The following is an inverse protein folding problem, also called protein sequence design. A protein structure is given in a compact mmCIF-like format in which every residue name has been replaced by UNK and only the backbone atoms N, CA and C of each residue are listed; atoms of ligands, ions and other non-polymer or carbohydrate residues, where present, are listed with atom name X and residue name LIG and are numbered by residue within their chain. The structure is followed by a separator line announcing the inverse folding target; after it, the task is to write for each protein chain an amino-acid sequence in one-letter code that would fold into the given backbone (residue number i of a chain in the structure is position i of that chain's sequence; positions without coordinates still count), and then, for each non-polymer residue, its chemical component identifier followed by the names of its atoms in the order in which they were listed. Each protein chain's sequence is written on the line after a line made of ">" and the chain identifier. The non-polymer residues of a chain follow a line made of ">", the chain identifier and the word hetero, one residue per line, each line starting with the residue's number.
data_IF_352853272687
#
_entry.id   IF_352853272687
#
_cell.length_a   1.000
_cell.length_b   1.000
_cell.length_c   1.000
_cell.angle_alpha   90.00
_cell.angle_beta   90.00
_cell.angle_gamma   90.00
#
_symmetry.space_group_name_H-M   'P 1'
#
loop_
_entity.id
_entity.type
_entity.pdbx_description
1 polymer ?
#
# COMPACT_ATOMS: atom_id res chain seq x y z
N UNK A 1 -8.95 -22.20 -8.93
CA UNK A 1 -8.76 -20.64 -8.59
C UNK A 1 -9.65 -20.53 -7.06
N UNK A 2 -9.94 -19.31 -7.28
CA UNK A 2 -10.71 -18.83 -5.54
C UNK A 2 -10.74 -17.58 -5.77
N UNK A 3 -11.88 -17.19 -5.49
CA UNK A 3 -11.87 -15.37 -4.67
C UNK A 3 -11.71 -15.11 -3.14
N UNK A 4 -11.09 -14.20 -2.80
CA UNK A 4 -10.38 -14.42 -1.48
C UNK A 4 -10.14 -12.62 -1.54
N UNK A 5 -10.39 -12.56 0.41
CA UNK A 5 -9.32 -11.48 0.46
C UNK A 5 -8.36 -10.92 0.18
N UNK A 6 -8.65 -9.37 -0.10
CA UNK A 6 -6.93 -9.20 -0.55
C UNK A 6 -6.10 -8.24 0.42
N UNK A 7 -5.51 -9.77 1.49
CA UNK A 7 -4.52 -9.02 2.74
C UNK A 7 -5.37 -9.94 3.81
N UNK A 8 -4.75 -9.47 4.93
CA UNK A 8 -5.01 -10.13 6.09
C UNK A 8 -4.58 -11.75 6.36
N UNK A 9 -5.53 -12.30 6.27
CA UNK A 9 -5.41 -14.40 6.53
C UNK A 9 -5.49 -14.77 5.45
N UNK A 10 -5.72 -13.84 3.78
CA UNK A 10 -6.29 -14.38 2.49
C UNK A 10 -7.48 -15.06 2.52
N UNK A 11 -8.03 -15.53 3.13
CA UNK A 11 -8.83 -16.43 3.23
C UNK A 11 -10.15 -16.36 2.58
N UNK A 12 -10.56 -17.52 1.58
CA UNK A 12 -11.12 -17.55 0.57
C UNK A 12 -12.69 -17.71 0.36
N UNK A 13 -13.47 -16.56 -0.19
CA UNK A 13 -15.06 -16.55 -0.27
C UNK A 13 -15.28 -17.89 -0.81
N UNK A 14 -14.53 -18.24 -1.94
CA UNK A 14 -15.07 -19.43 -2.67
C UNK A 14 -13.77 -19.92 -3.05
N UNK A 15 -13.76 -21.26 -3.28
CA UNK A 15 -12.38 -22.01 -4.32
C UNK A 15 -12.60 -23.26 -4.71
N UNK A 16 -12.31 -23.47 -6.27
CA UNK A 16 -12.77 -24.75 -7.08
C UNK A 16 -11.51 -25.00 -7.80
N UNK A 17 -11.60 -26.17 -8.40
CA UNK A 17 -10.05 -26.56 -9.08
C UNK A 17 -10.74 -27.11 -10.20
N UNK A 18 -10.28 -26.89 -11.48
CA UNK A 18 -10.26 -27.08 -12.63
C UNK A 18 -9.18 -27.63 -13.30
N UNK A 19 -9.02 -28.87 -13.91
CA UNK A 19 -8.58 -29.71 -14.74
C UNK A 19 -8.61 -28.75 -16.37
N UNK A 20 -7.08 -27.82 -16.31
CA UNK A 20 -6.80 -27.69 -17.56
C UNK A 20 -6.78 -28.57 -18.69
N UNK A 21 -7.36 -28.17 -19.78
CA UNK A 21 -7.32 -29.28 -20.97
C UNK A 21 -6.70 -28.09 -22.29
N UNK A 22 -6.35 -29.47 -23.35
CA UNK A 22 -5.70 -28.83 -24.69
C UNK A 22 -6.74 -27.71 -25.35
N UNK A 23 -7.90 -27.90 -25.26
CA UNK A 23 -9.15 -27.32 -25.69
C UNK A 23 -9.73 -26.02 -24.61
N UNK A 24 -10.17 -25.24 -25.28
CA UNK A 24 -10.65 -24.22 -24.59
C UNK A 24 -12.10 -24.43 -23.95
N UNK A 25 -11.97 -24.64 -22.17
CA UNK A 25 -13.40 -25.25 -21.72
C UNK A 25 -14.11 -23.82 -21.24
N UNK A 26 -15.01 -23.54 -21.25
CA UNK A 26 -16.14 -22.47 -20.39
C UNK A 26 -16.46 -22.92 -19.42
N UNK A 27 -16.18 -22.05 -18.28
CA UNK A 27 -16.84 -22.53 -16.45
C UNK A 27 -17.86 -21.52 -16.05
N UNK A 28 -18.62 -21.43 -15.83
CA UNK A 28 -19.83 -20.40 -14.95
C UNK A 28 -19.73 -21.11 -13.89
N UNK A 29 -19.73 -20.26 -12.53
CA UNK A 29 -20.10 -20.09 -11.50
C UNK A 29 -20.95 -19.55 -11.01
N UNK A 30 -22.05 -19.82 -9.97
CA UNK A 30 -22.73 -18.94 -9.15
C UNK A 30 -22.34 -19.04 -7.42
N UNK A 31 -21.97 -18.08 -6.89
CA UNK A 31 -21.44 -18.27 -6.01
C UNK A 31 -22.13 -16.77 -4.74
N UNK A 32 -22.28 -17.02 -3.77
CA UNK A 32 -23.07 -16.42 -2.14
C UNK A 32 -21.77 -16.01 -1.33
N UNK A 33 -21.87 -14.55 -1.49
CA UNK A 33 -21.13 -13.78 -0.36
C UNK A 33 -21.63 -13.85 0.76
N UNK A 34 -21.33 -14.53 1.85
CA UNK A 34 -21.59 -14.46 2.96
C UNK A 34 -21.68 -13.49 4.35
N UNK A 35 -20.15 -12.74 3.70
CA UNK A 35 -19.50 -11.80 4.64
C UNK A 35 -19.87 -10.49 4.00
N UNK A 36 -19.27 -9.40 5.68
CA UNK A 36 -19.71 -8.25 4.53
C UNK A 36 -19.20 -7.62 3.80
N UNK A 37 -19.15 -7.48 2.71
CA UNK A 37 -18.71 -6.70 1.83
C UNK A 37 -16.71 -6.25 1.69
N UNK A 38 -16.56 -7.23 0.81
CA UNK A 38 -15.06 -6.53 0.41
C UNK A 38 -14.75 -5.60 -0.52
N UNK A 39 -14.66 -4.38 -0.52
CA UNK A 39 -14.73 -3.60 -1.43
C UNK A 39 -13.17 -3.87 -2.39
N UNK A 40 -12.58 -4.78 -2.46
CA UNK A 40 -11.40 -5.24 -3.12
C UNK A 40 -11.13 -6.56 -3.04
N UNK A 41 -12.11 -7.56 -3.58
CA UNK A 41 -11.23 -8.76 -3.49
C UNK A 41 -10.26 -9.15 -4.52
N UNK A 42 -9.89 -10.01 -4.59
CA UNK A 42 -8.71 -10.73 -5.53
C UNK A 42 -9.15 -12.20 -6.08
N UNK A 43 -9.42 -12.18 -7.17
CA UNK A 43 -9.39 -13.30 -7.83
C UNK A 43 -8.40 -13.84 -8.12
N UNK A 44 -7.75 -15.11 -8.01
CA UNK A 44 -6.20 -15.99 -8.04
C UNK A 44 -6.79 -17.10 -8.88
N UNK A 45 -5.51 -17.47 -9.80
CA UNK A 45 -5.48 -18.33 -10.34
C UNK A 45 -4.05 -19.33 -9.49
N UNK A 46 -4.14 -20.00 -8.63
CA UNK A 46 -2.92 -21.05 -8.82
C UNK A 46 -2.79 -22.05 -9.95
N UNK A 47 -1.81 -22.13 -10.39
CA UNK A 47 -1.59 -23.00 -11.52
C UNK A 47 -0.84 -24.29 -11.02
N UNK A 48 -1.06 -25.74 -10.20
CA UNK A 48 -0.61 -26.63 -9.98
C UNK A 48 0.29 -26.70 -8.39
N UNK A 49 0.50 -27.61 -7.66
CA UNK A 49 0.94 -28.17 -6.58
C UNK A 49 2.03 -28.82 -7.01
N UNK A 50 3.29 -29.11 -7.13
CA UNK A 50 4.35 -29.61 -7.45
C UNK A 50 4.71 -30.39 -7.01
N UNK A 51 3.48 -31.59 -5.98
CA UNK A 51 3.73 -32.74 -5.14
C UNK A 51 3.26 -34.02 -5.69
N UNK A 52 2.09 -33.44 -6.13
CA UNK A 52 0.72 -34.34 -6.68
C UNK A 52 0.96 -34.76 -8.27
N UNK A 53 1.54 -33.78 -9.24
CA UNK A 53 1.63 -33.65 -10.62
C UNK A 53 2.90 -34.21 -11.29
N UNK A 54 3.86 -34.28 -10.73
CA UNK A 54 5.17 -33.97 -11.03
C UNK A 54 5.59 -33.31 -11.90
N UNK A 55 6.52 -33.53 -12.55
CA UNK A 55 7.64 -31.99 -13.15
C UNK A 55 6.51 -31.88 -14.44
N UNK A 56 5.79 -30.97 -14.89
CA UNK A 56 4.75 -30.92 -16.06
C UNK A 56 5.91 -30.52 -17.03
N UNK A 57 7.07 -29.82 -17.02
CA UNK A 57 7.91 -29.04 -17.53
C UNK A 57 7.31 -28.02 -18.19
N UNK A 58 7.97 -27.13 -19.17
CA UNK A 58 7.33 -25.64 -19.51
C UNK A 58 6.15 -26.14 -20.53
N UNK A 59 5.01 -25.12 -19.75
CA UNK A 59 3.69 -25.12 -19.94
C UNK A 59 2.82 -23.48 -20.13
N UNK A 60 1.94 -23.65 -21.13
CA UNK A 60 1.22 -22.09 -20.81
C UNK A 60 0.00 -22.67 -20.49
N UNK A 61 -0.84 -21.53 -19.88
CA UNK A 61 -2.01 -21.65 -19.11
C UNK A 61 -2.99 -20.30 -19.82
N UNK A 62 -3.68 -20.69 -20.49
CA UNK A 62 -3.91 -19.51 -21.11
C UNK A 62 -6.04 -19.18 -20.56
N UNK A 63 -5.74 -18.00 -20.08
CA UNK A 63 -7.28 -17.69 -19.89
C UNK A 63 -7.86 -16.49 -20.68
N UNK A 64 -9.35 -16.64 -20.69
CA UNK A 64 -9.60 -15.47 -21.64
C UNK A 64 -11.05 -14.87 -21.43
N UNK A 65 -11.77 -14.10 -21.53
CA UNK A 65 -12.84 -13.38 -20.72
C UNK A 65 -13.42 -13.92 -19.58
N UNK A 66 -12.41 -13.85 -18.47
CA UNK A 66 -12.96 -13.63 -17.13
C UNK A 66 -13.83 -12.61 -16.88
N UNK A 67 -14.65 -12.45 -16.48
CA UNK A 67 -15.92 -11.49 -16.03
C UNK A 67 -16.47 -12.26 -14.66
N UNK A 68 -16.59 -11.12 -13.65
CA UNK A 68 -17.54 -11.38 -12.51
C UNK A 68 -18.87 -9.99 -12.12
N UNK A 69 -20.14 -11.00 -12.55
CA UNK A 69 -21.22 -10.05 -12.57
C UNK A 69 -21.95 -10.03 -11.04
N UNK A 70 -22.20 -9.16 -10.82
CA UNK A 70 -23.46 -9.21 -9.35
C UNK A 70 -24.76 -9.45 -9.94
N UNK A 71 -25.45 -10.66 -9.67
CA UNK A 71 -26.70 -10.84 -10.24
C UNK A 71 -27.54 -10.46 -8.51
N UNK A 72 -27.17 -10.37 -7.55
CA UNK A 72 -27.69 -10.11 -6.91
C UNK A 72 -27.55 -8.76 -5.93
N UNK A 73 -27.53 -7.63 -6.30
CA UNK A 73 -27.04 -6.50 -5.05
C UNK A 73 -27.66 -6.29 -3.84
N UNK A 74 -28.86 -6.90 -3.18
CA UNK A 74 -29.60 -7.25 -2.13
C UNK A 74 -28.78 -6.96 -0.99
N UNK A 75 -27.51 -7.57 -0.96
CA UNK A 75 -26.39 -7.42 0.27
C UNK A 75 -25.06 -6.23 -0.16
N UNK A 76 -25.28 -5.84 -1.09
CA UNK A 76 -24.37 -4.87 -1.64
C UNK A 76 -23.75 -4.00 -0.07
N UNK A 77 -23.23 -3.92 0.29
CA UNK A 77 -22.71 -2.84 0.99
C UNK A 77 -22.91 -1.19 0.09
N UNK A 78 -23.19 0.06 1.20
CA UNK A 78 -23.26 1.18 0.25
C UNK A 78 -21.63 1.37 0.04
N UNK A 79 -21.66 1.92 -1.36
CA UNK A 79 -20.24 2.35 -1.64
C UNK A 79 -19.66 3.61 -0.78
N UNK A 80 -18.33 3.20 -0.79
CA UNK A 80 -17.60 4.38 0.38
C UNK A 80 -17.73 5.39 -0.49
N UNK A 81 -18.33 6.60 0.31
CA UNK A 81 -17.90 7.48 -0.39
C UNK A 81 -16.92 8.47 -0.92
N UNK A 82 -16.85 8.15 -2.25
CA UNK A 82 -15.50 8.90 -2.81
C UNK A 82 -14.89 9.95 -2.51
N UNK A 83 -13.50 9.86 -1.54
CA UNK A 83 -13.31 11.08 -1.14
C UNK A 83 -12.36 11.83 -2.13
N UNK A 84 -12.76 13.46 -2.20
CA UNK A 84 -12.05 14.12 -3.26
C UNK A 84 -10.59 14.44 -2.39
N UNK A 85 -9.83 13.33 -3.56
CA UNK A 85 -7.93 14.40 -2.63
C UNK A 85 -7.97 15.43 -3.78
N UNK A 86 -6.95 16.46 -3.31
CA UNK A 86 -6.52 17.52 -4.07
C UNK A 86 -5.83 17.52 -5.44
N UNK A 87 -6.13 18.11 -5.91
CA UNK A 87 -5.07 17.92 -7.47
C UNK A 87 -3.23 18.40 -7.63
N UNK A 88 -3.62 18.99 -6.23
CA UNK A 88 -2.29 19.14 -5.92
C UNK A 88 -1.39 18.37 -4.44
N UNK A 89 -1.07 17.46 -5.31
CA UNK A 89 0.20 16.32 -4.16
C UNK A 89 1.67 17.45 -3.55
N UNK A 90 1.45 16.95 -2.59
CA UNK A 90 2.44 17.72 -1.60
C UNK A 90 3.33 16.44 -0.49
N UNK A 91 4.00 16.62 0.40
CA UNK A 91 4.53 15.71 1.04
C UNK A 91 3.83 16.13 2.53
N UNK A 92 3.15 15.15 2.41
CA UNK A 92 2.07 15.68 4.16
C UNK A 92 2.63 15.68 5.41
N UNK A 93 3.70 14.48 5.11
CA UNK A 93 4.72 15.01 6.46
C UNK A 93 5.35 16.19 6.83
N UNK A 94 5.68 16.66 5.50
CA UNK A 94 6.10 17.94 5.74
C UNK A 94 7.76 18.00 5.33
N UNK A 95 8.37 18.90 5.30
CA UNK A 95 9.80 19.14 4.87
C UNK A 95 10.58 19.79 6.16
N UNK A 96 11.97 19.63 6.45
CA UNK A 96 12.27 20.24 6.74
C UNK A 96 13.04 21.55 6.19
N UNK A 97 13.74 22.36 6.53
CA UNK A 97 13.81 24.26 6.09
C UNK A 97 14.73 23.84 4.70
N UNK A 98 15.66 23.29 5.06
CA UNK A 98 16.84 22.28 3.63
C UNK A 98 16.50 21.72 2.96
N UNK A 99 15.40 20.84 3.16
CA UNK A 99 14.54 20.01 1.96
C UNK A 99 14.73 20.37 0.23
N UNK A 100 15.06 20.10 -0.38
CA UNK A 100 13.74 20.02 -1.68
C UNK A 100 12.14 19.77 -1.67
N UNK A 101 11.85 21.04 -2.00
CA UNK A 101 10.20 21.10 -2.03
C UNK A 101 9.45 20.70 -3.00
N UNK A 102 9.38 20.24 -4.03
CA UNK A 102 8.26 19.75 -5.08
C UNK A 102 7.03 20.02 -4.66
N UNK A 103 6.07 20.81 -5.29
CA UNK A 103 4.54 20.30 -5.63
C UNK A 103 4.25 19.29 -6.51
N UNK A 104 4.00 18.60 -7.01
CA UNK A 104 2.71 17.88 -8.25
C UNK A 104 1.70 18.17 -8.22
N UNK A 105 1.28 18.85 -9.74
CA UNK A 105 -0.02 19.56 -9.96
C UNK A 105 -0.77 18.69 -11.70
N UNK A 106 -1.77 17.64 -10.92
CA UNK A 106 -2.30 16.71 -11.49
C UNK A 106 -2.91 17.54 -13.01
N UNK A 107 -3.19 16.57 -14.01
CA UNK A 107 -4.15 17.08 -14.90
C UNK A 107 -3.65 17.91 -16.21
N UNK A 108 -4.21 17.74 -17.44
CA UNK A 108 -3.51 18.19 -18.60
C UNK A 108 -3.70 20.10 -18.36
N UNK A 109 -4.18 20.38 -17.99
CA UNK A 109 -4.62 22.16 -17.53
C UNK A 109 -4.58 22.61 -16.20
N UNK A 110 -2.70 22.09 -15.64
CA UNK A 110 -2.23 22.93 -14.43
C UNK A 110 -2.12 24.23 -14.28
N UNK A 111 -2.08 25.17 -15.22
CA UNK A 111 -1.90 26.85 -14.61
C UNK A 111 -0.20 26.77 -15.33
N UNK A 112 0.04 28.19 -14.99
CA UNK A 112 1.50 28.84 -15.36
C UNK A 112 1.89 28.74 -13.16
N UNK A 113 1.83 28.77 -12.81
CA UNK A 113 2.27 29.39 -11.68
C UNK A 113 1.47 29.25 -10.20
N UNK A 114 1.93 28.65 -9.08
CA UNK A 114 1.71 28.46 -7.62
C UNK A 114 1.63 29.58 -6.87
N UNK A 115 1.30 29.75 -5.89
CA UNK A 115 1.69 30.60 -4.54
C UNK A 115 1.56 29.69 -3.43
N UNK A 116 2.60 30.04 -2.36
CA UNK A 116 2.24 29.41 -0.97
C UNK A 116 1.74 30.08 0.14
N UNK A 117 1.14 29.57 0.49
CA UNK A 117 0.21 30.07 1.40
C UNK A 117 0.15 30.15 2.95
N UNK A 118 0.88 31.13 3.85
CA UNK A 118 0.76 31.09 5.67
C UNK A 118 -0.24 31.00 5.54
N UNK A 119 -0.57 29.51 6.58
CA UNK A 119 -2.30 29.35 6.77
C UNK A 119 -2.65 30.04 7.80
N UNK A 120 -1.72 30.74 8.81
CA UNK A 120 -1.67 31.15 10.20
C UNK A 120 -1.89 32.56 9.56
N UNK A 121 -1.48 33.31 8.72
CA UNK A 121 -1.83 34.72 8.03
C UNK A 121 -3.19 34.87 6.96
N UNK A 122 -2.81 33.53 6.00
CA UNK A 122 -3.56 34.14 4.79
C UNK A 122 -2.58 34.44 4.39
N UNK A 123 -1.80 34.65 3.84
CA UNK A 123 -0.85 35.67 3.12
C UNK A 123 -0.15 34.90 2.15
N UNK A 124 0.01 34.74 0.95
CA UNK A 124 0.43 34.52 -0.06
C UNK A 124 2.60 35.04 0.47
N UNK A 125 2.97 34.09 0.48
CA UNK A 125 4.74 34.28 1.18
C UNK A 125 5.47 33.76 -0.33
N UNK A 126 5.00 33.16 -1.78
CA UNK A 126 5.75 32.38 -2.52
C UNK A 126 5.14 32.40 -3.71
N UNK A 127 5.52 33.08 -5.05
CA UNK A 127 4.88 32.51 -5.94
C UNK A 127 6.03 31.72 -6.68
N UNK A 128 6.01 30.36 -7.50
CA UNK A 128 6.66 29.64 -8.09
C UNK A 128 5.78 29.72 -9.17
N UNK A 129 6.80 29.09 -10.42
CA UNK A 129 6.45 28.71 -11.75
C UNK A 129 6.28 27.48 -11.93
N UNK A 130 4.73 26.95 -12.54
CA UNK A 130 4.77 25.13 -12.89
C UNK A 130 5.35 24.96 -14.26
N UNK A 131 6.43 23.76 -14.08
CA UNK A 131 6.95 23.36 -15.53
C UNK A 131 5.60 22.77 -16.04
N UNK A 132 5.97 22.64 -17.52
CA UNK A 132 5.09 22.30 -18.55
C UNK A 132 4.46 20.68 -18.04
N UNK A 133 3.23 20.37 -18.26
CA UNK A 133 2.63 19.25 -17.97
C UNK A 133 2.89 18.28 -19.05
N UNK A 134 3.50 16.68 -18.20
CA UNK A 134 4.12 15.54 -19.10
C UNK A 134 3.01 14.46 -18.48
N UNK A 135 2.76 13.39 -19.55
CA UNK A 135 2.43 12.25 -19.06
C UNK A 135 3.66 11.25 -18.52
N UNK A 136 3.02 11.04 -17.18
CA UNK A 136 3.74 10.21 -16.17
C UNK A 136 3.80 8.57 -16.41
N UNK A 137 4.60 7.92 -17.30
CA UNK A 137 4.79 6.70 -17.28
C UNK A 137 3.88 5.71 -16.71
N UNK A 138 4.85 6.07 -15.57
CA UNK A 138 4.46 4.84 -13.99
C UNK A 138 3.04 5.61 -13.73
N UNK A 139 2.46 6.21 -13.60
CA UNK A 139 1.12 6.73 -12.65
C UNK A 139 -0.01 6.52 -14.11
N UNK A 140 0.42 6.83 -15.51
CA UNK A 140 -0.27 6.90 -16.53
C UNK A 140 -1.33 8.52 -16.44
N UNK A 141 -0.94 9.14 -15.59
CA UNK A 141 -0.80 10.60 -15.35
C UNK A 141 -0.56 11.46 -16.36
N UNK A 142 -1.19 12.53 -16.54
CA UNK A 142 -0.95 13.89 -16.81
C UNK A 142 -0.40 14.90 -15.84
N UNK A 143 0.75 15.18 -15.27
CA UNK A 143 1.02 16.23 -14.16
C UNK A 143 2.46 17.16 -14.45
N UNK A 144 2.28 18.13 -14.08
CA UNK A 144 3.37 19.30 -14.07
C UNK A 144 3.57 19.57 -12.62
N UNK A 145 5.07 20.41 -12.29
CA UNK A 145 5.72 19.88 -11.01
C UNK A 145 6.24 21.66 -10.72
N UNK A 146 5.88 22.07 -9.40
CA UNK A 146 6.45 23.14 -9.37
C UNK A 146 7.68 22.89 -7.62
N UNK A 147 9.06 23.98 -8.22
CA UNK A 147 9.36 24.04 -6.51
C UNK A 147 9.32 25.20 -6.25
N UNK A 148 9.27 24.96 -4.57
CA UNK A 148 9.06 26.01 -3.81
C UNK A 148 10.02 25.60 -2.53
N UNK A 149 11.68 24.91 -2.81
CA UNK A 149 12.53 25.06 -2.00
C UNK A 149 13.10 25.97 -1.43
N UNK A 150 13.10 27.35 -1.68
CA UNK A 150 13.42 28.28 -1.25
C UNK A 150 12.54 28.58 0.00
N UNK A 151 11.21 28.52 0.14
CA UNK A 151 10.90 28.57 1.52
C UNK A 151 10.90 27.78 2.25
N UNK A 152 11.59 28.28 3.51
CA UNK A 152 12.69 27.89 4.26
C UNK A 152 11.78 28.12 4.90
N UNK A 153 11.28 29.43 5.95
CA UNK A 153 10.59 29.57 6.88
C UNK A 153 9.86 28.16 7.67
N UNK A 154 10.01 28.40 8.83
CA UNK A 154 9.09 27.06 10.02
C UNK A 154 7.74 28.01 9.78
N UNK A 155 6.73 26.54 9.52
CA UNK A 155 5.56 27.16 9.82
C UNK A 155 4.46 26.26 9.25
N UNK A 156 3.10 26.68 8.69
CA UNK A 156 2.33 25.39 8.22
C UNK A 156 1.48 26.18 7.18
N UNK A 157 1.46 25.77 6.14
CA UNK A 157 1.64 26.14 4.53
C UNK A 157 0.53 25.13 3.66
N UNK A 158 0.34 26.04 2.88
CA UNK A 158 -0.73 25.49 1.25
C UNK A 158 -0.07 25.90 0.36
N UNK A 159 -0.07 24.53 -0.83
CA UNK A 159 -0.21 25.30 -1.53
C UNK A 159 -1.66 26.08 -2.62
N UNK A 160 -1.43 27.32 -3.41
CA UNK A 160 -2.77 27.35 -4.06
C UNK A 160 -2.93 27.71 -5.62
N UNK A 161 -3.24 27.02 -6.44
CA UNK A 161 -3.19 27.46 -8.34
C UNK A 161 -4.64 27.66 -8.78
N UNK A 162 -5.15 28.08 -9.36
CA UNK A 162 -6.22 28.84 -9.83
C UNK A 162 -6.85 27.38 -10.88
N UNK A 163 -5.88 26.65 -11.49
CA UNK A 163 -6.59 25.35 -11.72
C UNK A 163 -6.71 24.07 -11.13
N UNK A 164 -5.85 23.77 -10.40
CA UNK A 164 -5.72 22.63 -9.48
C UNK A 164 -5.96 22.80 -8.12
N UNK A 165 -6.84 23.98 -7.72
CA UNK A 165 -7.42 24.13 -6.55
C UNK A 165 -6.31 25.21 -5.15
N UNK A 166 -6.44 24.04 -4.32
CA UNK A 166 -5.78 24.31 -2.90
C UNK A 166 -5.03 22.23 -2.42
N UNK A 167 -3.68 22.54 -2.14
CA UNK A 167 -3.54 21.48 -1.66
C UNK A 167 -3.83 21.10 -0.13
N UNK A 168 -3.35 19.91 0.66
CA UNK A 168 -3.86 19.53 1.82
C UNK A 168 -2.51 20.70 2.57
N UNK A 169 -2.38 20.86 3.92
CA UNK A 169 -2.09 21.54 4.59
C UNK A 169 -0.43 20.90 4.79
N UNK A 170 0.77 21.42 5.02
CA UNK A 170 1.78 20.39 5.06
C UNK A 170 2.88 21.57 5.98
N UNK A 171 3.70 21.39 7.02
CA UNK A 171 4.89 21.71 7.55
C UNK A 171 6.21 21.67 7.30
N UNK A 172 6.55 22.82 7.81
CA UNK A 172 7.83 23.52 7.65
C UNK A 172 8.41 23.51 8.54
N UNK A 173 9.51 22.19 9.31
CA UNK A 173 9.88 22.37 10.65
C UNK A 173 11.50 21.62 10.65
N UNK A 174 12.16 21.85 11.56
CA UNK A 174 13.05 21.04 11.99
C UNK A 174 12.80 19.53 12.31
N UNK A 175 11.36 19.56 13.18
CA UNK A 175 11.20 18.41 13.87
C UNK A 175 10.27 17.81 12.86
N UNK A 176 9.82 17.61 11.57
CA UNK A 176 8.48 17.29 10.99
C UNK A 176 8.32 15.39 10.55
N UNK A 177 9.58 15.20 11.22
CA UNK A 177 10.11 13.82 10.59
C UNK A 177 10.47 13.00 12.19
N UNK A 178 10.22 13.68 13.26
CA UNK A 178 10.15 13.46 14.59
C UNK A 178 9.37 11.71 15.21
N UNK A 179 8.13 12.05 14.36
CA UNK A 179 6.86 11.44 14.92
C UNK A 179 7.13 10.06 13.71
N UNK A 180 7.11 10.29 12.36
CA UNK A 180 7.65 9.52 11.55
C UNK A 180 8.59 8.17 11.60
N UNK A 181 9.80 9.43 12.53
CA UNK A 181 10.93 8.20 13.36
C UNK A 181 10.52 7.42 14.40
N UNK A 182 9.90 8.10 15.48
CA UNK A 182 9.26 7.12 16.52
C UNK A 182 8.75 5.92 15.82
N UNK A 183 7.37 6.32 15.01
CA UNK A 183 6.53 5.15 14.50
C UNK A 183 7.19 4.23 13.90
N UNK A 184 8.46 4.46 12.82
CA UNK A 184 9.63 3.69 12.17
C UNK A 184 10.12 2.54 13.33
N UNK A 185 10.61 3.09 14.28
CA UNK A 185 11.20 2.91 15.50
C UNK A 185 10.47 1.68 16.19
N UNK A 186 9.05 2.33 16.40
CA UNK A 186 8.16 1.52 17.48
C UNK A 186 7.46 0.08 16.57
N UNK A 187 7.47 0.65 15.08
CA UNK A 187 6.91 -0.65 14.26
C UNK A 187 8.38 -2.14 14.25
N UNK A 188 9.42 -1.67 14.43
CA UNK A 188 10.68 -2.54 13.94
C UNK A 188 10.78 -3.42 15.60
N UNK A 189 10.03 -2.43 16.83
CA UNK A 189 10.41 -2.90 18.06
C UNK A 189 9.22 -3.73 18.41
N UNK A 190 7.74 -3.65 17.91
CA UNK A 190 6.90 -4.57 17.91
C UNK A 190 7.17 -5.42 16.96
N UNK A 191 7.65 -5.65 15.89
CA UNK A 191 8.01 -6.90 15.20
C UNK A 191 8.81 -7.67 15.88
N UNK A 192 9.36 -7.25 16.77
CA UNK A 192 10.63 -8.75 17.16
C UNK A 192 10.23 -9.89 17.66
N UNK A 193 11.35 -10.95 17.21
CA UNK A 193 10.63 -12.46 17.91
C UNK A 193 12.04 -12.38 19.34
N UNK A 194 11.62 -13.86 19.64
CA UNK A 194 12.57 -14.06 20.81
C UNK A 194 12.01 -14.23 22.12
N UNK A 195 10.98 -12.89 22.49
CA UNK A 195 10.83 -12.51 23.36
C UNK A 195 9.26 -12.05 23.50
N UNK A 196 8.57 -12.05 24.62
CA UNK A 196 7.36 -11.13 25.17
C UNK A 196 7.28 -10.05 24.88
N UNK A 197 6.18 -9.50 24.62
CA UNK A 197 6.04 -8.34 24.38
C UNK A 197 4.74 -8.08 25.52
N UNK A 198 4.45 -7.63 26.26
CA UNK A 198 3.58 -7.14 27.69
C UNK A 198 2.99 -6.40 26.94
N UNK A 199 1.35 -6.48 27.07
CA UNK A 199 0.29 -5.44 26.91
C UNK A 199 1.13 -3.99 27.52
N UNK A 200 1.97 -3.73 28.41
CA UNK A 200 2.13 -2.92 29.19
C UNK A 200 3.18 -2.18 27.92
N UNK A 201 3.78 -2.59 27.33
CA UNK A 201 4.92 -2.22 25.81
C UNK A 201 4.53 -2.11 24.75
N UNK A 202 3.51 -3.30 24.38
CA UNK A 202 3.60 -2.77 22.97
C UNK A 202 1.36 -2.92 22.83
N UNK A 203 0.60 -2.60 24.04
CA UNK A 203 -0.59 -2.65 23.70
C UNK A 203 -1.35 -3.42 22.67
N UNK A 204 -2.06 -3.15 22.12
CA UNK A 204 -2.89 -3.95 21.35
C UNK A 204 -1.84 -5.34 20.11
N UNK A 205 -1.11 -4.70 20.18
CA UNK A 205 0.02 -5.52 19.66
C UNK A 205 1.19 -6.25 20.58
N UNK A 206 0.62 -6.39 21.97
CA UNK A 206 1.20 -7.47 22.64
C UNK A 206 1.15 -9.14 22.45
N UNK A 207 2.04 -9.97 22.88
CA UNK A 207 2.02 -11.13 21.92
C UNK A 207 3.28 -12.19 22.93
N UNK A 208 3.29 -13.06 23.12
CA UNK A 208 3.50 -13.93 23.55
C UNK A 208 5.42 -14.04 23.25
N UNK A 209 6.13 -14.86 23.54
CA UNK A 209 7.32 -15.09 23.15
C UNK A 209 7.19 -16.08 22.28
N UNK A 210 8.19 -15.90 20.92
CA UNK A 210 7.69 -16.85 19.35
C UNK A 210 8.74 -16.95 19.11
N UNK A 211 9.36 -17.93 18.18
CA UNK A 211 10.32 -18.15 17.87
C UNK A 211 11.63 -18.53 17.83
N UNK A 212 11.55 -18.90 19.46
CA UNK A 212 12.12 -20.07 20.26
C UNK A 212 12.19 -21.20 20.19
N UNK A 213 12.39 -21.89 19.35
CA UNK A 213 12.55 -23.11 19.07
C UNK A 213 13.92 -23.15 18.18
N UNK A 214 14.57 -24.60 18.21
CA UNK A 214 15.46 -24.65 17.22
C UNK A 214 15.31 -24.83 15.57
N UNK A 215 15.70 -24.02 14.68
CA UNK A 215 15.69 -24.28 12.90
C UNK A 215 16.61 -25.61 13.05
N UNK A 216 16.02 -26.39 11.95
CA UNK A 216 16.73 -27.40 10.93
C UNK A 216 16.79 -26.89 9.96
N UNK A 217 18.60 -27.15 9.74
CA UNK A 217 19.24 -26.64 8.41
C UNK A 217 18.76 -27.34 7.14
N UNK A 218 18.25 -26.91 6.44
CA UNK A 218 17.47 -27.13 4.77
C UNK A 218 18.24 -28.64 5.04
N UNK A 219 18.14 -29.59 4.58
CA UNK A 219 18.63 -30.39 3.57
C UNK A 219 19.55 -31.64 4.53
N UNK A 220 19.36 -31.30 6.43
CA UNK A 220 19.85 -31.76 6.98
C UNK A 220 19.25 -32.04 8.20
N UNK A 221 19.88 -33.37 9.05
CA UNK A 221 19.49 -32.97 10.78
C UNK A 221 19.92 -31.89 11.47
N UNK A 222 20.84 -31.12 11.17
CA UNK A 222 21.40 -30.10 12.20
C UNK A 222 20.22 -29.25 12.78
N UNK A 223 20.59 -28.73 14.25
CA UNK A 223 19.61 -27.58 14.57
C UNK A 223 20.33 -26.92 15.04
N UNK A 224 19.63 -25.23 15.26
CA UNK A 224 20.51 -24.15 15.19
C UNK A 224 19.41 -23.40 16.13
N UNK A 225 19.90 -22.74 17.30
CA UNK A 225 19.64 -21.94 17.74
C UNK A 225 19.66 -20.67 17.33
N UNK A 226 18.27 -20.29 16.72
CA UNK A 226 18.12 -18.57 15.90
C UNK A 226 17.68 -17.96 16.46
N UNK A 227 17.17 -17.95 17.89
CA UNK A 227 16.32 -17.14 18.94
C UNK A 227 16.31 -15.65 18.35
N UNK A 228 15.01 -14.82 18.35
CA UNK A 228 15.44 -13.27 18.16
C UNK A 228 15.03 -13.18 16.89
N UNK A 229 15.22 -11.38 15.99
CA UNK A 229 15.10 -11.32 15.03
C UNK A 229 13.58 -10.20 14.90
N UNK A 230 12.97 -10.86 14.02
CA UNK A 230 11.60 -9.76 13.74
C UNK A 230 10.95 -10.72 12.58
N UNK A 231 9.75 -10.28 12.86
CA UNK A 231 8.17 -11.50 12.00
C UNK A 231 8.80 -10.31 10.52
N UNK A 232 8.65 -11.12 9.70
CA UNK A 232 8.45 -10.51 7.87
C UNK A 232 7.04 -10.27 7.49
N UNK A 233 6.33 -10.20 8.27
CA UNK A 233 4.68 -9.68 7.90
C UNK A 233 3.38 -9.47 8.88
N UNK A 234 2.41 -9.68 8.74
CA UNK A 234 1.53 -10.07 9.65
C UNK A 234 0.84 -11.47 9.56
N UNK A 235 1.48 -12.10 8.65
CA UNK A 235 1.62 -13.74 9.11
C UNK A 235 2.32 -14.43 10.32
N UNK A 236 3.59 -13.28 10.81
CA UNK A 236 4.40 -13.48 11.98
C UNK A 236 5.20 -14.52 11.40
N UNK A 237 5.36 -14.66 9.98
CA UNK A 237 6.83 -15.72 9.53
C UNK A 237 8.15 -14.89 9.87
N UNK A 238 9.23 -15.57 9.79
CA UNK A 238 10.13 -14.85 10.03
C UNK A 238 11.15 -15.25 8.60
N UNK A 239 11.32 -14.90 8.00
CA UNK A 239 12.01 -14.92 6.46
C UNK A 239 13.22 -14.08 6.75
N UNK A 240 14.06 -14.87 6.49
CA UNK A 240 15.81 -13.59 5.96
C UNK A 240 15.59 -13.76 4.75
N UNK A 241 15.52 -12.84 3.98
CA UNK A 241 15.80 -12.37 2.63
C UNK A 241 17.19 -11.38 2.57
N UNK A 242 17.53 -12.75 1.73
CA UNK A 242 19.43 -11.84 1.20
C UNK A 242 19.43 -10.61 0.77
#
# INVERSE_FOLDING_TARGET
>A
WRLQINGGDYHAYFTDTIAATEEMQHYEYELTMEEVSDPSPRLCFNLGTYEEDGDLGEHIVTLDNVDLEITDASNRAAEAEEVETPDININQVGYQPGDIKIATFRGDETGDSFEVIDTTTGKSIFTGQINKAEKNVSSRETCATGDFSSVIQPGTYQIKNDACGESYEFKIGDDVYQDLLKDAVRMLYLQRCGEELSEKQAGDFAHPACHTGEAVVYGTDEKKDITGGWHDAGDYGRYVVA
#
